data_IF_967152584731
#
_entry.id   IF_967152584731
#
_cell.length_a   1.000
_cell.length_b   1.000
_cell.length_c   1.000
_cell.angle_alpha   90.00
_cell.angle_beta   90.00
_cell.angle_gamma   90.00
#
_symmetry.space_group_name_H-M   'P 1'
#
loop_
_entity.id
_entity.type
_entity.pdbx_description
1 polymer ?
#
# COMPACT_ATOMS: atom_id res chain seq x y z
N UNK A 1 12.77 14.85 -3.59
CA UNK A 1 11.42 14.19 -4.60
C UNK A 1 10.44 13.92 -3.70
N UNK A 2 9.31 14.15 -4.30
CA UNK A 2 7.79 13.70 -3.25
C UNK A 2 7.49 12.45 -3.94
N UNK A 3 7.35 11.29 -3.42
CA UNK A 3 6.04 10.53 -3.90
C UNK A 3 5.61 9.78 -3.05
N UNK A 4 4.63 9.87 -3.41
CA UNK A 4 3.17 8.95 -2.87
C UNK A 4 3.31 7.56 -2.72
N UNK A 5 3.16 6.89 -1.94
CA UNK A 5 3.48 5.50 -1.84
C UNK A 5 2.11 4.89 -1.05
N UNK A 6 1.01 4.10 -1.54
CA UNK A 6 0.53 3.26 -0.93
C UNK A 6 0.34 1.80 -1.03
N UNK A 7 0.07 1.19 0.07
CA UNK A 7 -0.10 0.02 -0.55
C UNK A 7 -1.61 -0.32 -0.14
N UNK A 8 -2.39 -1.08 -1.14
CA UNK A 8 -3.54 -1.76 -0.95
C UNK A 8 -3.24 -3.43 -0.32
N UNK A 9 -3.79 -2.98 1.16
CA UNK A 9 -3.32 -4.84 2.17
C UNK A 9 -3.84 -5.77 1.76
N UNK A 10 -4.96 -5.95 0.88
CA UNK A 10 -5.81 -7.19 0.05
C UNK A 10 -5.36 -7.50 -1.00
N UNK A 11 -4.27 -6.60 -1.75
CA UNK A 11 -3.93 -7.00 -3.63
C UNK A 11 -3.43 -7.91 -3.67
N UNK A 12 -3.59 -8.68 -4.56
CA UNK A 12 -3.28 -10.30 -5.13
C UNK A 12 -3.59 -11.60 -4.52
N UNK A 13 -4.40 -11.50 -3.83
CA UNK A 13 -5.36 -12.52 -3.22
C UNK A 13 -6.53 -13.14 -3.92
N UNK A 14 -7.18 -12.64 -5.29
CA UNK A 14 -7.82 -13.41 -6.13
C UNK A 14 -6.96 -14.41 -7.00
N UNK A 15 -6.17 -13.92 -7.45
CA UNK A 15 -5.32 -14.45 -8.65
C UNK A 15 -4.95 -16.15 -8.12
N UNK A 16 -4.62 -16.28 -7.05
CA UNK A 16 -3.79 -17.70 -6.37
C UNK A 16 -5.10 -18.68 -6.57
N UNK A 17 -6.17 -17.71 -6.24
CA UNK A 17 -7.37 -18.81 -5.84
C UNK A 17 -8.00 -19.17 -7.26
N UNK A 18 -7.34 -18.54 -8.24
CA UNK A 18 -8.42 -18.81 -9.95
C UNK A 18 -9.80 -17.98 -9.86
N UNK A 19 -9.76 -16.71 -8.94
CA UNK A 19 -11.06 -15.85 -9.09
C UNK A 19 -10.45 -14.38 -9.41
N UNK A 20 -11.38 -14.11 -10.43
CA UNK A 20 -11.12 -13.11 -11.45
C UNK A 20 -11.23 -11.91 -10.79
N UNK A 21 -10.42 -11.97 -9.54
CA UNK A 21 -10.35 -10.50 -8.75
C UNK A 21 -10.48 -10.99 -7.26
N UNK A 22 -10.54 -10.22 -6.26
CA UNK A 22 -10.44 -10.77 -4.53
C UNK A 22 -12.19 -9.23 -4.40
N UNK A 23 -12.54 -8.29 -5.67
CA UNK A 23 -13.65 -8.01 -5.33
C UNK A 23 -14.95 -8.52 -4.71
N UNK A 24 -15.32 -8.74 -3.55
CA UNK A 24 -16.60 -9.41 -2.62
C UNK A 24 -16.27 -10.46 -2.57
N UNK A 25 -15.05 -10.95 -2.48
CA UNK A 25 -14.62 -12.91 -2.58
C UNK A 25 -13.49 -12.58 -1.92
N UNK A 26 -12.87 -11.66 -0.97
CA UNK A 26 -11.41 -11.52 0.38
C UNK A 26 -12.04 -12.63 1.28
N UNK A 27 -12.88 -12.93 1.79
CA UNK A 27 -13.01 -14.11 3.14
C UNK A 27 -13.18 -15.32 2.22
N UNK A 28 -13.67 -15.64 1.17
CA UNK A 28 -13.73 -17.17 0.22
C UNK A 28 -12.08 -17.24 -0.25
N UNK A 29 -11.34 -16.04 -0.39
CA UNK A 29 -9.54 -15.72 -0.86
C UNK A 29 -9.36 -16.84 0.02
N UNK A 30 -9.47 -15.89 1.17
CA UNK A 30 -8.38 -16.47 2.81
C UNK A 30 -8.72 -17.63 2.84
N UNK A 31 -10.04 -18.06 3.06
CA UNK A 31 -10.73 -19.25 3.42
C UNK A 31 -9.94 -20.70 2.31
N UNK A 32 -10.00 -20.49 1.15
CA UNK A 32 -9.14 -20.80 0.16
C UNK A 32 -7.02 -20.89 0.49
N UNK A 33 -6.96 -20.12 1.59
CA UNK A 33 -5.71 -20.12 1.92
C UNK A 33 -4.92 -19.16 1.10
N UNK A 34 -5.52 -18.07 0.30
CA UNK A 34 -4.64 -16.61 -0.65
C UNK A 34 -4.44 -15.92 1.24
N UNK A 35 -2.89 -15.85 0.77
CA UNK A 35 -2.37 -14.62 1.65
C UNK A 35 -2.00 -13.29 0.89
N UNK A 36 -2.19 -12.18 1.22
CA UNK A 36 -1.40 -10.97 0.68
C UNK A 36 -0.28 -11.22 0.28
N UNK A 37 0.27 -10.54 -1.06
CA UNK A 37 1.43 -10.26 -1.12
C UNK A 37 2.13 -9.03 -1.61
N UNK A 38 0.80 -7.71 -1.40
CA UNK A 38 1.49 -6.66 -1.29
C UNK A 38 2.53 -5.94 -0.91
N UNK A 39 2.78 -6.25 0.29
CA UNK A 39 3.90 -5.75 1.41
C UNK A 39 5.09 -6.60 1.15
N UNK A 40 5.20 -7.64 0.49
CA UNK A 40 6.28 -8.35 -0.19
C UNK A 40 6.60 -7.82 -0.91
N UNK A 41 6.05 -7.84 -2.30
CA UNK A 41 6.48 -6.59 -3.05
C UNK A 41 6.77 -5.64 -3.27
N UNK A 42 6.29 -5.03 -2.66
CA UNK A 42 6.23 -3.29 -1.86
C UNK A 42 7.97 -3.28 -0.96
N UNK A 43 7.99 -3.95 -0.57
CA UNK A 43 9.68 -4.45 0.61
C UNK A 43 10.51 -4.36 -0.82
N UNK A 44 10.35 -5.57 -1.46
CA UNK A 44 10.94 -5.67 -2.92
C UNK A 44 11.67 -4.38 -3.68
N UNK A 45 10.75 -3.92 -3.92
CA UNK A 45 10.32 -2.74 -4.62
C UNK A 45 11.13 -1.32 -4.08
N UNK A 46 11.01 -1.30 -2.83
CA UNK A 46 11.49 -0.16 -1.73
C UNK A 46 12.77 -0.24 -1.73
N UNK A 47 13.45 -1.91 -1.41
CA UNK A 47 14.74 -2.48 -1.35
C UNK A 47 15.80 -1.70 -2.53
N UNK A 48 15.34 -1.43 -3.52
CA UNK A 48 16.20 -0.91 -4.54
C UNK A 48 16.25 0.34 -4.86
N UNK A 49 15.39 1.45 -3.51
CA UNK A 49 15.30 2.75 -3.84
C UNK A 49 15.69 3.17 -2.70
N UNK A 50 16.46 2.48 -1.69
CA UNK A 50 17.04 2.67 -0.61
C UNK A 50 18.44 3.62 -0.51
N UNK A 51 18.97 3.92 -1.76
CA UNK A 51 19.94 5.09 -1.85
C UNK A 51 19.85 6.34 -2.28
N UNK A 52 18.06 6.36 -2.95
CA UNK A 52 17.62 7.68 -3.12
C UNK A 52 17.73 8.14 -2.13
N UNK A 53 17.31 10.03 -2.36
CA UNK A 53 17.19 10.82 -1.40
C UNK A 53 15.10 10.83 -2.11
N UNK A 54 14.55 10.24 -1.53
CA UNK A 54 12.78 10.66 -1.23
C UNK A 54 12.21 10.49 0.04
N UNK A 55 11.65 11.66 -0.04
CA UNK A 55 10.70 11.70 1.07
C UNK A 55 8.83 10.93 0.44
N UNK A 56 8.94 9.97 1.33
CA UNK A 56 7.95 9.21 1.03
C UNK A 56 5.99 9.68 1.71
N UNK A 57 5.10 10.04 0.68
CA UNK A 57 3.84 10.47 1.57
C UNK A 57 2.98 9.44 1.51
N UNK A 58 2.15 9.12 2.69
CA UNK A 58 1.79 7.69 3.05
C UNK A 58 0.94 7.75 4.12
N UNK A 59 0.11 6.54 4.34
CA UNK A 59 -0.89 5.94 4.49
C UNK A 59 -0.65 5.18 6.18
N UNK A 60 -1.38 5.92 7.43
CA UNK A 60 -1.09 4.93 8.11
C UNK A 60 -0.72 3.10 8.08
N UNK A 61 -0.41 2.56 9.18
CA UNK A 61 -0.50 0.90 9.10
C UNK A 61 -0.22 0.38 8.14
N UNK A 62 -0.74 -1.04 7.10
CA UNK A 62 -0.68 -1.78 6.30
C UNK A 62 -1.30 -1.19 4.86
N UNK A 63 -1.73 0.19 4.64
CA UNK A 63 -1.57 0.84 3.77
C UNK A 63 -0.19 1.48 3.34
N UNK A 64 0.51 1.61 3.98
CA UNK A 64 2.42 1.62 3.59
C UNK A 64 3.11 2.36 4.60
N UNK A 65 2.74 3.32 6.06
CA UNK A 65 3.24 3.29 7.24
C UNK A 65 4.51 2.43 7.91
N UNK A 66 3.53 1.39 8.01
CA UNK A 66 4.40 0.24 8.51
C UNK A 66 5.52 -0.30 7.80
N UNK A 67 5.80 -0.48 6.66
CA UNK A 67 6.50 -1.11 5.68
C UNK A 67 7.80 0.21 5.89
N UNK A 68 7.37 1.38 5.61
CA UNK A 68 8.31 2.44 5.67
C UNK A 68 8.87 2.76 6.76
N UNK A 69 8.62 2.88 8.36
CA UNK A 69 9.12 2.09 9.51
C UNK A 69 9.91 0.86 9.31
N UNK A 70 9.57 0.23 9.04
CA UNK A 70 10.23 -1.40 9.25
C UNK A 70 11.37 -0.72 8.58
N UNK A 71 11.57 -0.81 7.44
CA UNK A 71 12.59 -0.25 6.50
C UNK A 71 13.38 1.12 6.41
N UNK A 72 12.97 1.70 7.71
CA UNK A 72 13.20 3.09 7.76
C UNK A 72 14.00 3.89 6.63
N UNK A 73 12.47 4.12 5.89
CA UNK A 73 12.21 5.30 5.31
C UNK A 73 12.53 6.83 5.68
N UNK A 74 12.64 7.97 5.06
CA UNK A 74 11.68 9.31 5.54
C UNK A 74 10.22 9.39 5.10
N UNK A 75 9.27 9.46 5.59
CA UNK A 75 7.72 9.45 5.52
C UNK A 75 7.40 10.32 6.40
N UNK A 76 6.29 10.87 5.80
CA UNK A 76 5.21 11.75 6.38
C UNK A 76 3.88 10.64 5.99
N UNK A 77 2.89 10.82 7.23
CA UNK A 77 1.60 10.26 7.35
C UNK A 77 0.49 11.09 7.23
N UNK A 78 -0.30 11.29 6.48
CA UNK A 78 -1.33 11.92 5.71
C UNK A 78 -2.47 11.43 5.63
N UNK A 79 -2.99 10.24 6.09
CA UNK A 79 -4.16 9.22 5.43
C UNK A 79 -4.06 8.67 6.87
N UNK A 80 -5.04 8.21 7.65
CA UNK A 80 -5.06 7.62 8.50
C UNK A 80 -6.03 6.69 8.86
N UNK A 81 -5.75 5.06 8.95
CA UNK A 81 -6.47 4.24 8.71
C UNK A 81 -6.70 3.74 9.89
N UNK A 82 -8.33 2.50 9.58
CA UNK A 82 -8.53 1.59 10.77
C UNK A 82 -7.65 -0.05 9.96
N UNK A 83 -7.88 -0.66 10.54
CA UNK A 83 -7.11 -2.09 11.03
C UNK A 83 -7.75 -2.89 9.46
N UNK A 84 -9.17 -2.86 9.22
CA UNK A 84 -9.55 -2.89 7.86
C UNK A 84 -9.79 -1.61 6.78
N UNK A 85 -9.47 -1.61 5.61
CA UNK A 85 -9.22 -0.29 4.88
C UNK A 85 -10.30 -0.95 4.03
N UNK A 86 -10.55 0.00 2.65
CA UNK A 86 -11.36 -0.21 1.40
C UNK A 86 -10.80 0.54 0.41
N UNK A 87 -11.86 0.42 -0.87
CA UNK A 87 -11.54 1.02 -1.95
C UNK A 87 -11.35 2.50 -1.60
N UNK A 88 -12.94 3.19 -0.77
CA UNK A 88 -12.82 4.83 -0.56
C UNK A 88 -10.85 5.39 0.02
N UNK A 89 -10.69 4.43 1.44
CA UNK A 89 -9.45 4.94 1.64
C UNK A 89 -8.10 4.70 0.86
N UNK A 90 -8.03 4.30 -0.29
CA UNK A 90 -6.91 4.27 -2.05
C UNK A 90 -7.42 5.41 -2.28
N UNK A 91 -8.76 5.70 -2.72
CA UNK A 91 -9.03 6.73 -3.35
C UNK A 91 -8.83 8.41 -2.29
N UNK A 92 -8.92 8.21 -1.00
CA UNK A 92 -8.78 9.34 -0.21
C UNK A 92 -7.71 9.79 0.25
N UNK A 93 -6.57 8.61 0.18
CA UNK A 93 -5.29 8.64 0.19
C UNK A 93 -4.56 9.42 -0.99
N UNK A 94 -5.25 9.07 -2.18
CA UNK A 94 -4.45 9.62 -3.92
C UNK A 94 -5.04 10.94 -3.74
N UNK A 95 -5.70 11.71 -3.16
CA UNK A 95 -6.63 12.79 -2.97
C UNK A 95 -5.81 13.54 -1.98
N UNK A 96 -5.24 12.97 -0.65
CA UNK A 96 -4.23 13.62 0.35
C UNK A 96 -2.80 13.67 -0.77
N UNK A 97 -2.19 12.76 -1.25
CA UNK A 97 -1.32 13.04 -2.31
C UNK A 97 -0.77 14.24 -2.93
N UNK A 98 -2.41 14.06 -3.60
CA UNK A 98 -2.31 15.73 -4.90
C UNK A 98 -2.26 16.95 -3.65
N UNK A 99 -2.49 17.25 -2.29
CA UNK A 99 -2.71 18.49 -1.94
C UNK A 99 -1.40 18.09 -1.49
N UNK A 100 -0.40 17.27 -1.19
CA UNK A 100 0.28 17.47 -0.59
C UNK A 100 2.14 17.38 -1.69
N UNK A 101 1.24 17.69 -3.33
CA UNK A 101 1.97 17.87 -4.61
C UNK A 101 3.32 16.39 -4.85
N UNK A 102 2.59 15.61 -4.58
CA UNK A 102 3.27 14.49 -4.62
C UNK A 102 3.87 14.34 -6.34
N UNK A 103 4.65 13.76 -7.31
CA UNK A 103 5.38 13.88 -8.02
C UNK A 103 5.26 12.77 -8.64
N UNK A 104 5.32 11.38 -7.77
CA UNK A 104 5.01 10.29 -8.25
C UNK A 104 3.94 9.58 -7.11
N UNK A 105 3.06 8.57 -7.80
CA UNK A 105 2.00 7.84 -6.88
C UNK A 105 3.46 6.15 -7.18
N UNK A 106 3.76 5.44 -6.13
CA UNK A 106 3.91 4.07 -6.25
C UNK A 106 2.85 3.31 -5.33
N UNK A 107 2.75 2.46 -6.22
CA UNK A 107 1.37 1.08 -5.54
C UNK A 107 1.80 0.20 -5.86
#
# INVERSE_FOLDING_TARGET
MKIGFLINPIAGMGGRVGLKGTDNLVEEAIRLGARPIARERARLALGRLKNLEIEFITCSGEMGGSILKEMNFNYRIVYRTGEKTTADDTKNACREFLKNNVELILF
#
